data_IF_962912314112
#
_entry.id   IF_962912314112
#
_cell.length_a   1.000
_cell.length_b   1.000
_cell.length_c   1.000
_cell.angle_alpha   90.00
_cell.angle_beta   90.00
_cell.angle_gamma   90.00
#
_symmetry.space_group_name_H-M   'P 1'
#
loop_
_entity.id
_entity.type
_entity.pdbx_description
1 polymer ?
#
# COMPACT_ATOMS: atom_id res chain seq x y z
N UNK A 1 15.42 0.76 -2.97
CA UNK A 1 14.45 -0.56 -2.74
C UNK A 1 14.00 -0.89 -4.21
N UNK A 2 13.80 -1.45 -5.51
CA UNK A 2 13.78 -1.68 -6.32
C UNK A 2 12.25 -2.18 -6.33
N UNK A 3 11.00 -2.08 -6.09
CA UNK A 3 9.37 -2.90 -6.06
C UNK A 3 9.56 -3.78 -7.09
N UNK A 4 9.89 -3.31 -8.39
CA UNK A 4 9.90 -4.08 -9.21
C UNK A 4 10.57 -5.49 -9.49
N UNK A 5 11.60 -5.73 -8.57
CA UNK A 5 11.73 -6.77 -8.18
C UNK A 5 11.23 -7.84 -7.59
N UNK A 6 10.42 -7.02 -6.86
CA UNK A 6 9.43 -8.34 -5.44
C UNK A 6 8.22 -8.85 -6.10
N UNK A 7 7.87 -8.36 -7.45
CA UNK A 7 7.15 -9.40 -8.24
C UNK A 7 6.70 -9.67 -9.19
N UNK A 8 6.95 -10.79 -10.17
CA UNK A 8 6.82 -10.87 -11.57
C UNK A 8 5.31 -10.12 -12.49
N UNK A 9 4.81 -9.32 -13.24
CA UNK A 9 4.17 -9.15 -13.81
C UNK A 9 2.74 -9.86 -14.13
N UNK A 10 3.00 -11.23 -14.11
CA UNK A 10 1.81 -12.05 -13.75
C UNK A 10 1.44 -12.21 -12.01
N UNK A 11 1.21 -12.27 -11.20
CA UNK A 11 0.92 -12.05 -9.97
C UNK A 11 -0.17 -10.90 -10.02
N UNK A 12 -1.04 -12.11 -9.31
CA UNK A 12 -2.85 -11.30 -9.39
C UNK A 12 -3.12 -10.83 -7.96
N UNK A 13 -2.61 -11.58 -6.47
CA UNK A 13 -2.97 -11.46 -5.47
C UNK A 13 -1.59 -10.92 -4.95
N UNK A 14 -2.05 -10.33 -4.03
CA UNK A 14 -1.02 -9.31 -2.65
C UNK A 14 -1.55 -9.35 -1.37
N UNK A 15 -0.88 -9.68 -0.68
CA UNK A 15 -0.64 -9.46 0.50
C UNK A 15 0.00 -8.41 1.07
N UNK A 16 -0.30 -7.75 1.78
CA UNK A 16 0.21 -6.52 2.61
C UNK A 16 0.23 -6.45 3.51
N UNK A 17 0.99 -6.94 4.72
CA UNK A 17 0.26 -6.69 6.15
C UNK A 17 1.41 -5.99 7.32
N UNK A 18 1.06 -5.63 8.31
CA UNK A 18 1.77 -5.03 9.35
C UNK A 18 0.87 -3.87 9.88
N UNK A 19 1.60 -2.96 10.79
CA UNK A 19 1.96 -1.69 11.23
C UNK A 19 2.31 -0.43 10.31
N UNK A 20 2.98 -0.99 9.35
CA UNK A 20 3.81 0.48 8.29
C UNK A 20 2.32 0.93 7.46
N UNK A 21 1.73 1.56 8.06
CA UNK A 21 0.16 2.13 7.05
C UNK A 21 0.81 3.13 5.78
N UNK A 22 1.97 3.97 6.02
CA UNK A 22 2.49 4.87 5.08
C UNK A 22 3.32 4.20 3.63
N UNK A 23 4.22 3.17 4.32
CA UNK A 23 4.64 2.20 3.40
C UNK A 23 4.09 1.09 2.66
N UNK A 24 2.92 0.75 3.32
CA UNK A 24 2.18 -0.37 2.72
C UNK A 24 1.37 0.87 1.45
N UNK A 25 1.15 2.14 2.09
CA UNK A 25 0.20 2.57 1.19
C UNK A 25 1.29 3.05 -0.11
N UNK A 26 2.24 3.49 0.04
CA UNK A 26 3.26 3.79 -1.01
C UNK A 26 3.64 2.43 -2.33
N UNK A 27 4.01 1.50 -1.66
CA UNK A 27 3.59 0.43 -2.45
C UNK A 27 2.30 -0.28 -2.93
N UNK A 28 1.16 0.03 -2.36
CA UNK A 28 -0.30 -0.22 -3.25
C UNK A 28 -0.39 1.03 -4.57
N UNK A 29 0.30 2.40 -3.92
CA UNK A 29 0.08 3.07 -4.93
C UNK A 29 1.25 2.69 -6.63
N UNK A 30 2.44 2.13 -6.21
CA UNK A 30 3.42 1.60 -7.52
C UNK A 30 3.00 0.01 -7.66
N UNK A 31 1.68 -0.69 -7.41
CA UNK A 31 1.42 -1.32 -7.81
C UNK A 31 0.26 -0.96 -8.78
N UNK A 32 -0.33 -0.46 -7.98
CA UNK A 32 -1.72 0.77 -9.22
C UNK A 32 -0.97 1.29 -10.41
N UNK A 33 -0.09 2.06 -10.02
CA UNK A 33 0.25 3.05 -10.97
C UNK A 33 0.77 1.56 -12.43
N UNK A 34 1.77 0.69 -12.36
CA UNK A 34 1.77 0.03 -12.87
C UNK A 34 1.02 -0.99 -14.23
N UNK A 35 -0.53 -1.38 -13.41
CA UNK A 35 -1.32 -1.74 -13.92
C UNK A 35 -2.80 -0.64 -14.85
N UNK A 36 -2.73 1.07 -14.21
CA UNK A 36 -2.72 1.75 -15.02
C UNK A 36 -4.67 1.94 -15.15
N UNK A 37 -5.60 0.67 -14.63
CA UNK A 37 -7.15 1.23 -15.41
C UNK A 37 -8.31 1.66 -14.47
N UNK A 38 -8.42 0.50 -14.12
CA UNK A 38 -9.55 0.79 -12.83
C UNK A 38 -9.55 0.42 -11.62
N UNK A 39 -9.13 1.25 -10.39
CA UNK A 39 -8.90 0.65 -8.99
C UNK A 39 -10.22 1.16 -8.22
N UNK A 40 -10.52 -0.03 -7.74
CA UNK A 40 -11.86 -0.31 -6.71
C UNK A 40 -11.55 -0.45 -5.50
N UNK A 41 -11.91 0.30 -4.43
CA UNK A 41 -11.31 0.06 -3.09
C UNK A 41 -12.97 -0.23 -1.97
N UNK A 42 -12.39 -1.16 -1.68
CA UNK A 42 -13.75 -1.95 -0.47
C UNK A 42 -12.96 -1.89 1.04
N UNK A 43 -14.01 -2.28 1.67
CA UNK A 43 -13.59 -2.52 3.39
C UNK A 43 -13.73 -3.89 3.05
N UNK A 44 -13.24 -4.90 4.07
CA UNK A 44 -12.66 -6.14 4.37
C UNK A 44 -14.35 -6.54 5.03
N UNK A 45 -14.59 -5.61 5.46
CA UNK A 45 -16.40 -5.69 6.76
C UNK A 45 -17.12 -5.81 5.92
N UNK A 46 -17.34 -4.80 4.83
CA UNK A 46 -18.26 -4.56 3.71
C UNK A 46 -18.79 -5.94 2.70
N UNK A 47 -17.33 -6.34 2.50
CA UNK A 47 -17.38 -7.74 1.66
C UNK A 47 -17.70 -8.87 1.92
N UNK A 48 -17.22 -9.09 3.45
CA UNK A 48 -17.59 -10.42 4.23
C UNK A 48 -19.66 -10.17 4.57
N UNK A 49 -19.92 -9.00 4.50
CA UNK A 49 -21.29 -8.52 4.96
C UNK A 49 -22.31 -8.75 3.87
N UNK A 50 -21.74 -8.50 3.17
CA UNK A 50 -21.89 -8.91 1.40
C UNK A 50 -20.90 -9.31 0.72
N UNK A 51 -20.91 -10.41 0.44
CA UNK A 51 -20.42 -11.23 -0.62
C UNK A 51 -20.29 -11.04 -2.08
N UNK A 52 -21.53 -10.49 -2.33
CA UNK A 52 -22.08 -10.91 -3.88
C UNK A 52 -21.34 -9.31 -4.65
N UNK A 53 -21.14 -8.26 -3.99
CA UNK A 53 -20.28 -7.19 -4.47
C UNK A 53 -19.02 -7.38 -5.10
N UNK A 54 -17.90 -7.90 -4.33
CA UNK A 54 -16.71 -8.90 -5.19
C UNK A 54 -16.77 -9.77 -5.86
N UNK A 55 -17.94 -10.47 -6.47
CA UNK A 55 -18.57 -11.57 -7.10
C UNK A 55 -18.96 -10.93 -8.24
N UNK A 56 -19.70 -9.84 -8.14
CA UNK A 56 -20.70 -9.13 -9.18
C UNK A 56 -19.19 -8.30 -9.93
N UNK A 57 -18.29 -7.59 -9.22
CA UNK A 57 -17.23 -6.16 -9.68
C UNK A 57 -16.46 -7.34 -10.79
N UNK A 58 -16.08 -8.88 -10.18
CA UNK A 58 -15.03 -9.71 -10.79
C UNK A 58 -15.61 -9.95 -12.19
N UNK A 59 -17.57 -10.79 -12.15
CA UNK A 59 -18.03 -10.83 -13.30
C UNK A 59 -18.42 -9.86 -14.53
N UNK A 60 -18.22 -8.42 -13.65
CA UNK A 60 -18.74 -7.80 -14.85
C UNK A 60 -17.64 -7.36 -15.75
N UNK A 61 -17.05 -8.21 -16.61
CA UNK A 61 -16.36 -7.76 -17.80
C UNK A 61 -16.54 -6.67 -18.50
N UNK A 62 -16.50 -5.49 -18.25
CA UNK A 62 -16.46 -4.30 -18.98
C UNK A 62 -16.15 -4.39 -20.29
N UNK A 63 -16.55 -4.34 -21.34
CA UNK A 63 -16.40 -4.82 -23.00
C UNK A 63 -14.75 -4.11 -23.05
N UNK A 64 -15.08 -2.65 -22.48
CA UNK A 64 -14.08 -2.05 -22.39
C UNK A 64 -13.00 -1.13 -21.65
N UNK A 65 -12.78 -2.48 -20.48
CA UNK A 65 -11.80 -2.34 -19.41
C UNK A 65 -11.01 -3.54 -19.37
N UNK A 66 -10.05 -3.65 -19.84
CA UNK A 66 -9.03 -4.89 -19.66
C UNK A 66 -8.62 -5.58 -18.47
N UNK A 67 -8.35 -4.31 -17.99
CA UNK A 67 -7.11 -4.63 -16.17
C UNK A 67 -8.01 -3.64 -15.15
N UNK A 68 -8.02 -4.41 -14.29
CA UNK A 68 -8.96 -3.74 -13.02
C UNK A 68 -7.94 -4.08 -11.51
N UNK A 69 -7.66 -3.35 -10.55
CA UNK A 69 -7.23 -2.97 -9.30
C UNK A 69 -8.17 -3.22 -8.19
N UNK A 70 -8.52 -4.25 -7.76
CA UNK A 70 -8.97 -4.04 -6.27
C UNK A 70 -8.53 -4.23 -4.86
N UNK A 71 -8.83 -2.83 -4.27
CA UNK A 71 -8.08 -2.59 -2.78
C UNK A 71 -8.92 -3.55 -2.00
N UNK A 72 -8.61 -4.18 -1.07
CA UNK A 72 -9.17 -4.66 0.11
C UNK A 72 -8.33 -4.04 1.47
N UNK A 73 -9.11 -2.90 2.14
CA UNK A 73 -8.84 -2.92 2.88
C UNK A 73 -9.24 -3.31 4.75
N UNK A 74 -8.46 -3.19 5.99
CA UNK A 74 -8.74 -3.67 7.05
C UNK A 74 -8.96 -5.33 6.80
N UNK A 75 -8.40 -6.35 6.22
CA UNK A 75 -8.41 -7.48 6.30
C UNK A 75 -8.00 -7.98 7.24
N UNK A 76 -8.97 -9.20 7.79
CA UNK A 76 -8.42 -10.18 8.68
C UNK A 76 -8.59 -11.36 8.64
N UNK A 77 -8.15 -12.36 9.46
CA UNK A 77 -8.47 -13.91 9.29
C UNK A 77 -10.31 -14.44 8.94
N UNK A 78 -11.02 -13.47 9.32
CA UNK A 78 -12.33 -13.49 9.18
C UNK A 78 -12.82 -13.37 7.68
N UNK A 79 -11.53 -12.88 7.29
CA UNK A 79 -11.43 -12.35 5.40
C UNK A 79 -11.44 -13.69 4.71
N UNK A 80 -10.57 -14.93 5.35
CA UNK A 80 -9.88 -15.72 4.43
C UNK A 80 -10.66 -16.81 3.75
N UNK A 81 -11.88 -16.98 3.98
CA UNK A 81 -12.81 -17.62 3.75
C UNK A 81 -13.15 -17.36 2.35
N UNK A 82 -12.89 -15.71 1.84
CA UNK A 82 -13.60 -14.96 1.07
C UNK A 82 -12.34 -15.32 -0.15
N UNK A 83 -10.95 -14.91 0.47
CA UNK A 83 -10.03 -15.21 -0.21
C UNK A 83 -9.76 -16.41 -0.89
N UNK A 84 -10.13 -17.74 -0.03
CA UNK A 84 -10.05 -19.28 -1.02
C UNK A 84 -11.03 -19.06 -2.03
N UNK A 85 -12.07 -18.55 -2.17
CA UNK A 85 -13.11 -18.44 -3.20
C UNK A 85 -12.28 -17.96 -4.13
N UNK A 86 -12.10 -16.58 -3.87
CA UNK A 86 -11.64 -15.91 -4.95
C UNK A 86 -10.38 -16.26 -5.23
N UNK A 87 -9.50 -17.08 -4.41
CA UNK A 87 -8.61 -17.72 -5.25
C UNK A 87 -8.84 -19.22 -6.01
N UNK A 88 -10.13 -20.09 -6.16
CA UNK A 88 -9.92 -20.98 -6.87
C UNK A 88 -10.40 -20.49 -7.71
N UNK A 89 -10.31 -19.21 -8.88
CA UNK A 89 -10.92 -18.54 -9.36
C UNK A 89 -9.61 -18.17 -10.28
N UNK A 90 -9.97 -18.44 -12.18
CA UNK A 90 -8.85 -17.65 -12.57
C UNK A 90 -9.16 -16.43 -12.79
N UNK A 91 -8.30 -15.26 -12.19
CA UNK A 91 -8.77 -13.60 -12.79
C UNK A 91 -7.76 -13.27 -13.89
N UNK A 92 -7.50 -13.33 -14.78
CA UNK A 92 -6.71 -12.54 -16.03
C UNK A 92 -6.87 -11.53 -15.88
N UNK A 93 -6.08 -10.35 -16.09
CA UNK A 93 -5.85 -9.10 -16.07
C UNK A 93 -6.36 -8.52 -14.71
N UNK A 94 -6.99 -9.19 -13.66
CA UNK A 94 -7.23 -8.52 -12.41
C UNK A 94 -6.10 -8.76 -11.12
N UNK A 95 -5.95 -7.31 -10.41
CA UNK A 95 -4.94 -7.46 -9.29
C UNK A 95 -5.26 -7.35 -8.10
N UNK A 96 -5.57 -7.69 -7.59
CA UNK A 96 -6.10 -7.97 -5.74
C UNK A 96 -5.28 -7.65 -4.81
N UNK A 97 -5.12 -6.40 -3.98
CA UNK A 97 -4.19 -6.20 -2.89
C UNK A 97 -5.05 -5.95 -1.71
N UNK A 98 -4.71 -6.87 -0.89
CA UNK A 98 -5.11 -7.34 0.45
C UNK A 98 -4.61 -6.57 1.28
N UNK A 99 -4.69 -5.51 2.00
CA UNK A 99 -4.14 -4.59 3.48
C UNK A 99 -4.86 -4.91 4.23
N UNK A 100 -3.78 -5.62 5.42
CA UNK A 100 -4.08 -6.10 6.29
C UNK A 100 -2.95 -5.82 8.16
N UNK A 101 -3.49 -5.60 8.66
CA UNK A 101 -3.20 -5.24 9.54
C UNK A 101 -1.87 -6.28 10.26
N UNK A 102 -1.43 -6.09 11.59
CA UNK A 102 -1.10 -7.01 12.27
C UNK A 102 -1.44 -8.51 12.04
N UNK A 103 -1.02 -9.48 11.15
CA UNK A 103 -0.56 -10.58 11.20
C UNK A 103 -0.26 -11.65 12.00
N UNK A 104 -0.42 -12.53 13.39
CA UNK A 104 0.44 -13.45 13.68
C UNK A 104 0.93 -14.91 12.39
N UNK A 105 2.21 -15.36 13.21
CA UNK A 105 2.42 -16.79 12.63
C UNK A 105 1.08 -17.67 11.98
N UNK A 106 -0.26 -17.58 13.43
CA UNK A 106 -0.98 -18.47 13.15
C UNK A 106 -2.04 -18.09 12.47
N UNK A 107 -1.88 -16.66 11.65
CA UNK A 107 -2.96 -16.09 10.91
C UNK A 107 -3.10 -17.17 9.67
N UNK A 108 -4.49 -17.84 9.13
CA UNK A 108 -4.57 -18.67 7.87
C UNK A 108 -4.24 -17.83 6.89
N UNK A 109 -4.51 -16.41 6.62
CA UNK A 109 -4.56 -15.67 5.35
C UNK A 109 -3.18 -15.60 5.29
N UNK A 110 -2.14 -15.23 5.94
CA UNK A 110 -0.51 -14.84 6.13
C UNK A 110 0.06 -16.55 5.62
N UNK A 111 -0.52 -17.66 6.62
CA UNK A 111 0.33 -18.94 5.79
C UNK A 111 -0.10 -19.22 5.03
N UNK A 112 -1.46 -19.21 4.54
CA UNK A 112 -1.83 -19.48 2.46
C UNK A 112 -0.88 -18.58 1.53
N UNK A 113 -0.19 -17.78 1.64
CA UNK A 113 0.35 -16.40 1.85
C UNK A 113 1.54 -17.02 0.99
N UNK A 114 2.06 -16.59 2.42
CA UNK A 114 3.48 -17.35 2.78
C UNK A 114 3.92 -18.83 1.40
N UNK A 115 2.99 -19.63 1.72
CA UNK A 115 3.33 -21.26 1.20
C UNK A 115 2.99 -21.17 -0.25
N UNK A 116 2.78 -20.59 -0.66
CA UNK A 116 2.38 -20.26 -2.23
C UNK A 116 2.97 -19.40 -3.23
N UNK A 117 3.69 -19.83 -3.65
CA UNK A 117 5.04 -19.69 -4.77
C UNK A 117 4.19 -18.40 -5.86
N UNK A 118 2.54 -18.60 -6.12
CA UNK A 118 2.04 -17.94 -7.04
C UNK A 118 1.27 -16.63 -6.40
N UNK A 119 1.27 -16.30 -5.37
CA UNK A 119 0.67 -15.30 -4.36
C UNK A 119 1.98 -14.33 -3.62
N UNK A 120 1.93 -13.38 -3.55
CA UNK A 120 2.81 -12.44 -3.01
C UNK A 120 2.59 -11.53 -1.85
N UNK A 121 3.21 -11.88 -0.76
CA UNK A 121 3.52 -11.50 0.57
C UNK A 121 4.32 -10.87 1.03
N UNK A 122 4.18 -9.78 1.39
CA UNK A 122 5.29 -8.92 1.98
C UNK A 122 4.59 -8.16 3.73
N UNK A 123 5.75 -8.45 4.23
CA UNK A 123 5.10 -7.82 5.92
C UNK A 123 5.69 -6.00 5.98
N UNK A 124 5.28 -5.48 6.61
CA UNK A 124 5.46 -4.14 6.59
C UNK A 124 5.77 -3.90 8.25
N UNK A 125 6.73 -3.31 8.59
CA UNK A 125 7.29 -3.31 9.60
C UNK A 125 7.43 -1.66 10.23
N UNK A 126 7.21 -1.53 11.21
CA UNK A 126 7.54 0.22 11.31
C UNK A 126 9.06 0.31 10.69
N UNK A 127 9.22 1.67 10.47
CA UNK A 127 10.79 2.16 9.72
C UNK A 127 11.67 2.68 11.45
N UNK A 128 13.01 2.34 10.67
CA UNK A 128 13.98 2.96 12.04
C UNK A 128 13.68 4.25 12.31
N UNK A 129 14.75 5.26 12.49
CA UNK A 129 14.76 6.67 12.43
C UNK A 129 16.05 6.88 11.22
N UNK A 130 16.39 5.84 11.47
CA UNK A 130 17.75 5.86 9.73
C UNK A 130 16.87 6.04 8.82
N UNK A 131 15.95 5.33 8.40
CA UNK A 131 15.42 5.46 7.46
C UNK A 131 14.65 6.57 7.08
N UNK A 132 13.51 6.89 8.16
CA UNK A 132 12.88 8.22 8.23
C UNK A 132 13.54 9.49 8.06
N UNK A 133 15.40 9.47 8.32
CA UNK A 133 15.62 10.42 8.65
C UNK A 133 16.41 10.78 7.15
N UNK A 134 16.47 9.32 5.83
CA UNK A 134 17.07 9.35 5.00
C UNK A 134 15.77 9.94 3.97
N UNK A 135 14.16 9.45 4.36
CA UNK A 135 13.14 10.07 3.35
C UNK A 135 12.77 11.27 3.85
N UNK A 136 13.36 11.77 4.85
CA UNK A 136 13.17 13.50 5.27
C UNK A 136 14.07 14.10 4.42
N UNK A 137 15.62 13.60 4.48
CA UNK A 137 16.70 14.32 3.52
C UNK A 137 16.39 14.19 2.13
N UNK A 138 15.95 13.12 1.55
CA UNK A 138 15.73 12.71 0.08
C UNK A 138 14.46 14.39 -0.27
N UNK A 139 13.27 14.35 0.82
CA UNK A 139 12.28 14.91 0.67
C UNK A 139 13.04 16.43 0.30
N UNK A 140 14.08 16.70 1.07
CA UNK A 140 14.38 18.75 1.54
C UNK A 140 15.42 18.87 -0.06
N UNK A 141 16.05 17.90 -0.23
CA UNK A 141 16.87 17.98 -1.40
C UNK A 141 16.14 17.60 -2.26
N UNK A 142 15.04 16.97 -2.73
CA UNK A 142 13.75 17.46 -3.59
C UNK A 142 13.79 18.73 -4.39
N UNK A 143 13.29 19.44 -3.39
CA UNK A 143 12.89 20.58 -3.19
C UNK A 143 13.65 21.51 -3.27
N UNK A 144 15.34 21.42 -3.25
CA UNK A 144 16.42 22.51 -2.72
C UNK A 144 16.09 23.32 -2.01
N UNK A 145 15.66 22.75 -0.38
CA UNK A 145 15.79 23.26 0.59
C UNK A 145 16.56 22.79 1.75
N UNK A 146 17.50 24.05 2.10
CA UNK A 146 18.71 23.88 2.89
C UNK A 146 18.02 23.18 4.50
N UNK A 147 18.18 22.44 5.01
CA UNK A 147 17.91 22.33 6.72
C UNK A 147 18.73 21.90 7.25
N UNK A 148 19.07 21.74 8.44
CA UNK A 148 19.84 21.18 9.42
C UNK A 148 19.45 19.96 10.00
N UNK A 149 20.55 19.05 9.74
CA UNK A 149 20.54 17.43 10.41
C UNK A 149 19.54 17.23 11.92
N UNK A 150 19.79 18.56 12.92
CA UNK A 150 18.90 18.76 14.00
C UNK A 150 17.42 18.85 13.79
N UNK A 151 17.12 19.80 12.93
CA UNK A 151 15.73 19.92 12.22
C UNK A 151 15.16 18.61 11.99
N UNK A 152 15.63 18.25 11.22
CA UNK A 152 15.51 16.79 10.58
C UNK A 152 14.86 15.52 11.43
N UNK A 153 15.63 15.46 12.61
CA UNK A 153 15.49 14.85 13.73
C UNK A 153 14.85 14.78 14.61
N UNK A 154 13.81 16.63 14.36
CA UNK A 154 13.03 16.63 15.59
C UNK A 154 12.04 16.25 14.76
N UNK A 155 11.52 16.73 13.15
CA UNK A 155 10.75 15.81 12.42
C UNK A 155 10.39 14.56 13.25
N UNK A 156 11.80 13.66 12.37
CA UNK A 156 11.59 12.15 12.78
C UNK A 156 10.82 11.83 13.78
N UNK A 157 11.46 12.54 15.05
CA UNK A 157 11.19 12.03 16.60
C UNK A 157 9.77 12.16 16.91
N UNK A 158 9.13 13.22 16.23
CA UNK A 158 7.90 13.22 16.28
C UNK A 158 6.40 12.01 15.48
N UNK A 159 7.67 11.62 14.34
CA UNK A 159 6.41 10.60 13.79
C UNK A 159 6.70 8.83 14.70
N UNK A 160 7.78 9.25 15.41
CA UNK A 160 7.54 7.67 16.59
C UNK A 160 7.49 6.68 15.34
N UNK A 161 8.90 6.07 14.23
CA UNK A 161 8.64 5.27 13.10
C UNK A 161 7.22 5.61 12.58
N UNK A 162 6.49 5.84 12.60
CA UNK A 162 4.95 6.28 11.16
C UNK A 162 5.38 7.03 10.05
N UNK A 163 5.74 6.37 9.42
CA UNK A 163 5.60 7.03 7.54
C UNK A 163 4.57 7.73 7.38
N UNK A 164 3.41 7.74 7.29
CA UNK A 164 2.55 8.18 7.17
C UNK A 164 2.55 9.67 7.92
N UNK A 165 2.77 9.39 9.07
CA UNK A 165 3.24 10.94 9.70
C UNK A 165 4.47 11.90 9.33
N UNK A 166 5.39 10.99 8.51
CA UNK A 166 6.75 11.73 8.35
C UNK A 166 5.72 12.58 7.03
N UNK A 167 5.23 12.12 6.04
CA UNK A 167 4.61 12.20 4.79
C UNK A 167 3.76 13.53 5.08
N UNK A 168 3.28 13.39 6.04
CA UNK A 168 1.82 14.54 6.62
C UNK A 168 2.44 15.59 7.14
N UNK A 169 3.87 15.62 7.88
CA UNK A 169 4.95 16.41 8.13
C UNK A 169 5.25 17.03 7.19
N UNK A 170 5.32 16.61 6.06
CA UNK A 170 6.46 16.51 5.11
C UNK A 170 5.45 17.51 3.66
N UNK A 171 4.72 17.24 3.71
CA UNK A 171 3.33 17.71 2.79
C UNK A 171 2.96 19.11 3.63
N UNK A 172 2.86 19.56 4.57
CA UNK A 172 3.12 20.51 5.39
C UNK A 172 3.92 22.13 4.54
N UNK A 173 5.42 21.04 5.05
CA UNK A 173 6.58 22.21 4.34
C UNK A 173 6.30 21.99 2.92
N UNK A 174 5.95 21.25 2.34
CA UNK A 174 5.80 21.53 0.71
C UNK A 174 5.05 22.36 0.61
N UNK A 175 3.76 22.55 1.29
CA UNK A 175 2.56 23.79 0.93
C UNK A 175 3.33 25.13 1.13
N UNK A 176 4.46 25.38 2.11
CA UNK A 176 4.69 26.53 2.99
C UNK A 176 6.15 26.78 1.85
N UNK A 177 6.71 25.18 1.36
CA UNK A 177 7.75 26.33 -0.06
C UNK A 177 6.64 27.14 -1.19
N UNK A 178 5.53 25.72 -1.34
CA UNK A 178 5.02 26.23 -2.87
C UNK A 178 4.42 28.11 -2.79
N UNK A 179 3.65 28.06 -1.44
CA UNK A 179 3.85 29.91 -0.90
C UNK A 179 4.89 30.47 -1.42
N UNK A 180 5.67 30.40 -0.86
CA UNK A 180 6.70 31.09 -0.31
C UNK A 180 7.21 31.29 -2.14
N UNK A 181 7.35 30.66 -3.23
CA UNK A 181 7.92 31.01 -3.97
C UNK A 181 6.66 30.97 -5.22
N UNK A 182 5.81 31.47 -4.55
CA UNK A 182 4.35 32.52 -5.17
C UNK A 182 4.69 33.86 -4.84
N UNK A 183 5.17 34.04 -3.92
CA UNK A 183 5.47 35.45 -3.16
C UNK A 183 6.49 35.94 -4.08
N UNK A 184 7.74 35.10 -4.05
CA UNK A 184 9.16 35.67 -4.83
C UNK A 184 9.18 36.08 -5.93
N UNK A 185 7.77 36.03 -7.10
CA UNK A 185 7.96 36.06 -8.17
C UNK A 185 6.62 37.03 -8.73
#
# INVERSE_FOLDING_TARGET
FQVKNLYPDKQSFFLLYGENEGFKKEITDIIVKDFQESVLTYDSEEIINNPSIIFSELNNVSLFENKRTLIINRATDKFFYIIEDLLDKNYNDIKIIIRAGVLDKKSKMRNKFEKSKDLVCIPFYIDDSSTLVTLADNFFKKFKVSISQENINIIVERCRGDRKNLYSELAKVESLIKIKNKVTV
#
